data_IF_983728443543
#
_entry.id   IF_983728443543
#
_cell.length_a   1.000
_cell.length_b   1.000
_cell.length_c   1.000
_cell.angle_alpha   90.00
_cell.angle_beta   90.00
_cell.angle_gamma   90.00
#
_symmetry.space_group_name_H-M   'P 1'
#
loop_
_entity.id
_entity.type
_entity.pdbx_description
1 polymer ?
#
# COMPACT_ATOMS: atom_id res chain seq x y z
N UNK A 1 27.13 1.70 1.71
CA UNK A 1 27.76 1.79 0.09
C UNK A 1 27.38 0.53 -0.61
N UNK A 2 26.87 0.65 -1.56
CA UNK A 2 26.72 -0.71 -2.72
C UNK A 2 27.98 -0.18 -3.54
N UNK A 3 29.19 -1.03 -3.75
CA UNK A 3 29.97 -0.71 -5.09
C UNK A 3 30.03 -2.10 -5.95
N UNK A 4 31.14 -1.90 -6.89
CA UNK A 4 30.93 -3.12 -8.11
C UNK A 4 30.66 -4.74 -7.06
N UNK A 5 31.93 -4.71 -6.23
CA UNK A 5 32.30 -6.01 -6.06
C UNK A 5 31.83 -6.16 -4.36
N UNK A 6 31.03 -5.24 -3.76
CA UNK A 6 30.49 -5.23 -2.44
C UNK A 6 29.90 -4.20 -1.49
N UNK A 7 29.84 -4.15 -0.34
CA UNK A 7 28.67 -3.16 0.11
C UNK A 7 30.01 -2.66 1.41
N UNK A 8 30.00 -1.26 1.62
CA UNK A 8 30.57 -0.65 2.92
C UNK A 8 29.70 -0.30 3.91
N UNK A 9 29.32 -0.82 4.85
CA UNK A 9 28.55 -1.11 6.06
C UNK A 9 29.06 0.43 6.64
N UNK A 10 28.12 0.92 7.47
CA UNK A 10 27.94 2.62 7.67
C UNK A 10 29.22 2.43 9.15
N UNK A 11 29.59 1.29 9.66
CA UNK A 11 30.82 1.58 10.23
C UNK A 11 31.89 1.24 9.80
N UNK A 12 32.16 1.63 8.54
CA UNK A 12 33.22 1.87 7.50
C UNK A 12 34.08 0.06 7.39
N UNK A 13 33.36 -0.76 7.75
CA UNK A 13 33.71 -2.27 7.42
C UNK A 13 33.11 -2.75 5.80
N UNK A 14 34.14 -3.60 5.22
CA UNK A 14 33.45 -3.79 3.64
C UNK A 14 33.04 -5.30 3.64
N UNK A 15 32.28 -5.60 2.98
CA UNK A 15 31.88 -7.38 3.14
C UNK A 15 32.04 -7.18 1.56
N UNK A 16 32.06 -8.35 0.77
CA UNK A 16 31.91 -8.94 -0.62
C UNK A 16 30.94 -10.19 -0.66
N UNK A 17 29.48 -9.85 -0.36
CA UNK A 17 28.32 -11.04 -0.92
C UNK A 17 28.48 -11.35 -2.03
N UNK A 18 28.36 -12.58 -2.45
CA UNK A 18 28.32 -13.22 -3.85
C UNK A 18 26.29 -13.18 -4.52
N UNK A 19 25.56 -12.59 -3.79
CA UNK A 19 24.21 -12.77 -3.71
C UNK A 19 24.06 -11.43 -2.81
N UNK A 20 22.86 -10.91 -3.18
CA UNK A 20 22.31 -9.77 -2.64
C UNK A 20 20.37 -10.04 -2.52
N UNK A 21 19.70 -10.39 -1.74
CA UNK A 21 18.19 -10.39 -2.12
C UNK A 21 17.66 -9.20 -1.35
N UNK A 22 17.00 -8.46 -2.00
CA UNK A 22 16.61 -7.25 -2.14
C UNK A 22 14.93 -7.96 -1.07
N UNK A 23 14.96 -7.79 -0.43
CA UNK A 23 13.41 -8.38 0.24
C UNK A 23 12.98 -7.10 1.15
N UNK A 24 12.79 -5.63 0.02
CA UNK A 24 12.53 -4.25 1.02
C UNK A 24 11.03 -4.17 0.89
N UNK A 25 10.16 -5.37 0.34
CA UNK A 25 8.32 -5.21 0.33
C UNK A 25 8.24 -4.51 -1.34
N UNK A 26 6.91 -4.11 -1.17
CA UNK A 26 6.51 -3.56 -2.63
C UNK A 26 5.97 -2.34 -2.20
N UNK A 27 5.84 -1.54 -3.20
CA UNK A 27 4.79 -0.33 -3.37
C UNK A 27 3.14 -0.40 -3.52
N UNK A 28 2.19 -0.01 -3.21
CA UNK A 28 1.18 -0.40 -3.81
C UNK A 28 0.53 0.00 -5.31
N UNK A 29 1.38 0.97 -5.96
CA UNK A 29 1.50 0.77 -7.44
C UNK A 29 0.44 1.72 -7.84
N UNK A 30 -0.54 2.21 -7.14
CA UNK A 30 -1.49 3.11 -7.58
C UNK A 30 -1.04 4.14 -8.03
N UNK A 31 -0.25 4.80 -8.31
CA UNK A 31 -0.33 6.51 -8.59
C UNK A 31 -0.61 6.08 -10.55
N UNK A 32 0.10 5.07 -11.21
CA UNK A 32 -0.42 5.31 -12.41
C UNK A 32 -1.63 5.10 -12.98
N UNK A 33 -2.77 4.19 -12.12
CA UNK A 33 -3.78 4.03 -12.76
C UNK A 33 -4.68 5.27 -11.41
N UNK A 34 -4.37 5.91 -10.85
CA UNK A 34 -5.43 6.66 -9.82
C UNK A 34 -4.80 8.34 -8.99
N UNK A 35 -3.72 8.15 -9.77
CA UNK A 35 -2.72 9.29 -8.63
C UNK A 35 -3.62 10.53 -9.57
N UNK A 36 -3.58 10.53 -10.86
CA UNK A 36 -4.11 11.77 -10.98
C UNK A 36 -5.97 12.33 -10.17
N UNK A 37 -6.36 11.30 -9.37
CA UNK A 37 -7.73 11.48 -8.74
C UNK A 37 -6.89 12.07 -7.72
N UNK A 38 -6.16 13.03 -6.99
CA UNK A 38 -5.80 13.36 -5.90
C UNK A 38 -6.17 12.35 -4.64
N UNK A 39 -6.32 10.93 -4.51
CA UNK A 39 -6.81 10.23 -3.83
C UNK A 39 -5.83 9.54 -2.87
N UNK A 40 -4.32 9.95 -3.27
CA UNK A 40 -3.24 9.00 -2.41
C UNK A 40 -2.40 9.89 -2.12
N UNK A 41 -1.94 9.65 -0.54
CA UNK A 41 -0.66 10.64 -0.04
C UNK A 41 0.64 10.16 -1.09
N UNK A 42 2.09 11.20 -0.47
CA UNK A 42 3.37 11.19 -1.20
C UNK A 42 4.03 10.01 -1.63
N UNK A 43 3.36 8.83 -0.71
CA UNK A 43 4.01 7.48 -0.60
C UNK A 43 3.49 6.55 -1.37
N UNK A 44 2.25 7.03 -2.31
CA UNK A 44 0.84 6.56 -3.33
C UNK A 44 0.34 5.76 -2.38
N UNK A 45 0.10 5.84 -1.39
CA UNK A 45 -0.87 5.28 -0.40
C UNK A 45 -2.20 5.82 0.05
N UNK A 46 -3.47 4.98 -0.74
CA UNK A 46 -4.84 5.93 -0.55
C UNK A 46 -5.25 6.62 0.78
N UNK A 47 -5.79 7.37 0.43
CA UNK A 47 -6.52 8.55 1.34
C UNK A 47 -6.70 7.97 2.36
N UNK A 48 -8.20 7.44 1.78
CA UNK A 48 -8.91 6.78 2.62
C UNK A 48 -8.81 4.94 2.53
N UNK A 49 -9.59 4.37 3.06
CA UNK A 49 -9.85 2.60 3.32
C UNK A 49 -10.60 2.20 3.97
N UNK A 50 -11.33 1.23 3.46
CA UNK A 50 -12.45 0.41 3.89
C UNK A 50 -14.15 0.90 3.32
N UNK A 51 -14.45 1.00 4.42
CA UNK A 51 -15.93 2.20 3.65
C UNK A 51 -15.92 2.92 4.11
N UNK A 52 -14.55 3.93 4.61
CA UNK A 52 -14.42 5.33 4.00
C UNK A 52 -14.25 5.75 2.38
N UNK A 53 -15.12 6.62 2.20
CA UNK A 53 -14.59 7.13 1.03
C UNK A 53 -14.46 8.62 0.92
N UNK A 54 -13.65 9.29 -0.13
CA UNK A 54 -13.56 10.91 -0.63
C UNK A 54 -15.25 10.97 -1.01
N UNK A 55 -15.88 11.84 -0.50
CA UNK A 55 -17.18 12.57 -0.72
C UNK A 55 -17.08 13.34 -2.09
N UNK A 56 -16.31 13.47 -3.01
CA UNK A 56 -16.53 13.89 -3.81
C UNK A 56 -16.26 12.40 -5.06
N UNK A 57 -15.49 11.62 -4.67
CA UNK A 57 -15.60 10.13 -5.41
C UNK A 57 -16.23 9.12 -4.77
N UNK A 58 -17.50 9.47 -4.45
CA UNK A 58 -18.55 7.99 -3.67
C UNK A 58 -18.77 7.10 -3.95
N UNK A 59 -17.87 6.91 -5.52
CA UNK A 59 -18.05 5.17 -6.32
C UNK A 59 -16.55 4.82 -6.34
N UNK A 60 -15.56 5.07 -5.25
CA UNK A 60 -14.01 4.98 -5.03
C UNK A 60 -13.79 4.33 -3.76
N UNK A 61 -13.52 3.14 -3.18
CA UNK A 61 -12.90 2.25 -1.88
C UNK A 61 -12.14 1.90 -2.25
N UNK A 62 -11.21 1.81 -1.04
CA UNK A 62 -9.86 1.01 -1.32
C UNK A 62 -10.00 -0.08 -0.23
N UNK A 63 -9.33 -1.44 -0.30
CA UNK A 63 -9.25 -2.09 0.53
C UNK A 63 -8.09 -3.46 0.62
N UNK A 64 -7.40 -3.29 1.59
CA UNK A 64 -6.26 -4.17 1.19
C UNK A 64 -4.91 -3.72 1.02
N UNK A 65 -4.90 -1.76 0.70
CA UNK A 65 -3.83 -1.15 0.68
C UNK A 65 -2.88 -0.31 1.92
N UNK A 66 -3.16 -1.02 3.18
CA UNK A 66 -2.53 -0.70 3.87
C UNK A 66 -2.91 -2.09 5.15
N UNK A 67 -1.15 -2.27 5.45
CA UNK A 67 -1.09 -3.23 6.45
C UNK A 67 -1.40 -2.68 7.56
N UNK A 68 -1.81 -4.08 8.36
CA UNK A 68 -2.48 -4.32 9.71
C UNK A 68 -2.26 -5.19 10.58
N UNK A 69 -1.72 -5.21 11.92
CA UNK A 69 -1.47 -6.58 12.55
C UNK A 69 -2.66 -7.36 13.06
N UNK A 70 -3.52 -7.07 12.72
CA UNK A 70 -5.19 -8.21 12.52
C UNK A 70 -5.11 -8.97 10.85
N UNK A 71 -3.75 -9.06 10.17
CA UNK A 71 -3.57 -9.28 8.70
C UNK A 71 -4.25 -9.15 7.73
N UNK A 72 -3.43 -9.31 6.57
CA UNK A 72 -4.63 -8.65 5.51
C UNK A 72 -6.24 -9.63 4.95
N UNK A 73 -6.04 -11.08 5.35
CA UNK A 73 -7.36 -11.78 5.36
C UNK A 73 -8.34 -11.57 6.16
N UNK A 74 -8.17 -11.56 7.31
CA UNK A 74 -9.21 -11.08 8.38
C UNK A 74 -9.84 -9.79 7.87
N UNK A 75 -8.66 -8.70 7.67
CA UNK A 75 -8.97 -6.91 7.18
C UNK A 75 -9.98 -7.77 5.76
N UNK A 76 -9.40 -8.15 4.98
CA UNK A 76 -10.50 -8.32 3.38
C UNK A 76 -11.81 -8.25 3.95
N UNK A 77 -12.31 -9.16 4.75
CA UNK A 77 -12.97 -9.42 5.21
C UNK A 77 -14.12 -8.50 6.00
N UNK A 78 -13.34 -7.81 6.84
CA UNK A 78 -14.30 -6.70 7.84
C UNK A 78 -14.66 -5.94 6.13
N UNK A 79 -13.68 -5.06 5.79
CA UNK A 79 -13.65 -4.18 4.85
C UNK A 79 -14.51 -4.41 3.62
N UNK A 80 -14.25 -5.38 3.35
CA UNK A 80 -15.14 -5.94 2.46
C UNK A 80 -16.59 -5.84 2.61
N UNK A 81 -16.99 -6.16 3.82
CA UNK A 81 -18.63 -6.27 4.46
C UNK A 81 -19.17 -4.73 4.79
N UNK A 82 -18.16 -4.12 4.78
CA UNK A 82 -18.21 -2.70 5.18
C UNK A 82 -18.73 -2.20 3.92
N UNK A 83 -17.58 -2.00 2.95
CA UNK A 83 -17.59 -1.24 1.42
C UNK A 83 -19.09 -1.69 0.82
N UNK A 84 -19.43 -3.11 1.02
CA UNK A 84 -21.14 -3.69 0.17
C UNK A 84 -21.74 -3.28 1.15
N UNK A 85 -21.75 -3.01 2.30
CA UNK A 85 -22.65 -2.80 3.18
C UNK A 85 -23.28 -0.58 2.74
N UNK A 86 -22.22 -0.10 2.73
CA UNK A 86 -22.17 1.43 2.32
C UNK A 86 -22.50 1.32 0.55
N UNK A 87 -22.30 0.22 -0.60
CA UNK A 87 -22.69 0.35 -1.95
C UNK A 87 -24.48 0.02 -1.66
N UNK A 88 -25.07 -0.62 -1.18
CA UNK A 88 -26.33 -1.03 -0.86
C UNK A 88 -26.95 -0.23 -0.54
N UNK A 89 -26.48 0.74 0.60
CA UNK A 89 -27.47 1.67 1.17
C UNK A 89 -27.36 2.59 -0.04
N UNK A 90 -26.41 2.92 -0.75
CA UNK A 90 -26.55 4.04 -1.87
C UNK A 90 -27.53 4.01 -3.03
N UNK A 91 -28.43 2.32 -3.14
CA UNK A 91 -28.77 2.34 -4.00
C UNK A 91 -30.68 2.01 -3.41
N UNK A 92 -30.75 2.12 -2.37
CA UNK A 92 -32.03 2.81 -1.36
C UNK A 92 -32.29 3.77 -2.31
#
# INVERSE_FOLDING_TARGET
EFGHDGVVLENGQAIAPEIVIAATGYRTGLEAMVGGLGVLDAKGVPLFNGAANDPKMPGLWFTGMRPSIRGCFANARIQGAAIAGRIARRKR
#
